data_IF_011620687815
#
_entry.id   IF_011620687815
#
_cell.length_a   1.000
_cell.length_b   1.000
_cell.length_c   1.000
_cell.angle_alpha   90.00
_cell.angle_beta   90.00
_cell.angle_gamma   90.00
#
_symmetry.space_group_name_H-M   'P 1'
#
loop_
_entity.id
_entity.type
_entity.pdbx_description
1 polymer ?
#
# COMPACT_ATOMS: atom_id res chain seq x y z
N UNK A 1 -36.08 -0.16 15.73
CA UNK A 1 -34.61 -0.83 15.71
C UNK A 1 -34.43 -1.18 14.24
N UNK A 2 -33.48 -0.01 14.18
CA UNK A 2 -33.00 -0.29 12.64
C UNK A 2 -32.42 -1.44 11.79
N UNK A 3 -32.51 -2.53 11.96
CA UNK A 3 -31.86 -3.26 11.55
C UNK A 3 -30.62 -3.28 10.05
N UNK A 4 -30.86 -1.74 9.60
CA UNK A 4 -30.37 -1.56 8.11
C UNK A 4 -28.56 -2.20 7.93
N UNK A 5 -28.44 -1.85 9.23
CA UNK A 5 -26.56 -1.98 9.22
C UNK A 5 -25.69 -2.83 9.00
N UNK A 6 -26.49 -4.36 8.96
CA UNK A 6 -24.98 -5.10 8.35
C UNK A 6 -25.43 -6.15 7.50
N UNK A 7 -24.78 -5.81 6.10
CA UNK A 7 -24.90 -6.59 4.87
C UNK A 7 -23.39 -7.20 4.67
N UNK A 8 -22.74 -7.18 5.78
CA UNK A 8 -21.51 -7.79 5.86
C UNK A 8 -21.48 -9.61 5.94
N UNK A 9 -21.41 -10.47 4.59
CA UNK A 9 -21.52 -11.93 4.57
C UNK A 9 -19.98 -11.89 6.39
N UNK A 10 -20.23 -12.74 7.18
CA UNK A 10 -19.09 -12.82 8.07
C UNK A 10 -18.29 -14.01 7.29
N UNK A 11 -17.46 -13.25 6.64
CA UNK A 11 -15.62 -14.49 6.08
C UNK A 11 -15.27 -14.65 7.22
N UNK A 12 -14.71 -16.28 7.24
CA UNK A 12 -14.25 -17.14 8.38
C UNK A 12 -12.75 -16.09 8.41
N UNK A 13 -12.01 -16.55 9.45
CA UNK A 13 -10.91 -15.39 9.47
C UNK A 13 -9.90 -17.02 8.71
N UNK A 14 -9.05 -16.11 7.94
CA UNK A 14 -8.16 -16.93 6.82
C UNK A 14 -6.49 -16.81 6.79
N UNK A 15 -6.31 -16.15 8.32
CA UNK A 15 -5.12 -16.10 8.63
C UNK A 15 -4.15 -14.92 8.06
N UNK A 16 -4.28 -14.37 7.40
CA UNK A 16 -3.67 -14.06 6.12
C UNK A 16 -2.61 -13.22 6.80
N UNK A 17 -3.70 -12.37 7.85
CA UNK A 17 -3.20 -10.88 8.53
C UNK A 17 -3.47 -9.81 7.01
N UNK A 18 -4.04 -9.70 6.01
CA UNK A 18 -4.19 -9.24 5.12
C UNK A 18 -4.99 -7.72 5.55
N UNK A 19 -4.93 -6.50 4.99
CA UNK A 19 -5.32 -5.44 5.88
C UNK A 19 -4.97 -4.26 4.72
N UNK A 20 -6.25 -3.64 4.74
CA UNK A 20 -6.47 -2.33 3.56
C UNK A 20 -6.10 -1.02 4.61
N UNK A 21 -5.30 -1.16 5.25
CA UNK A 21 -4.75 -0.03 6.35
C UNK A 21 -4.18 0.92 5.44
N UNK A 22 -4.53 2.56 5.81
CA UNK A 22 -4.32 3.71 4.56
C UNK A 22 -3.81 4.54 5.72
N UNK A 23 -3.26 4.00 6.69
CA UNK A 23 -2.69 4.96 7.31
C UNK A 23 -3.52 5.51 8.49
N UNK A 24 -3.01 6.22 9.15
CA UNK A 24 -3.84 7.29 10.55
C UNK A 24 -3.61 8.49 11.03
N UNK A 25 -4.89 9.30 10.37
CA UNK A 25 -4.40 10.62 10.41
C UNK A 25 -4.43 11.03 11.92
N UNK A 26 -3.58 11.95 12.30
CA UNK A 26 -3.55 12.15 13.73
C UNK A 26 -4.25 14.41 13.34
N UNK A 27 -4.75 14.43 14.73
CA UNK A 27 -4.84 15.56 14.73
C UNK A 27 -6.50 16.26 14.21
N UNK A 28 -6.90 17.38 14.26
CA UNK A 28 -8.24 17.71 14.26
C UNK A 28 -8.95 17.42 13.09
N UNK A 29 -9.63 16.06 12.93
CA UNK A 29 -10.31 16.13 12.22
C UNK A 29 -10.60 16.94 11.07
N UNK A 30 -11.47 17.98 11.49
CA UNK A 30 -11.97 18.95 10.35
C UNK A 30 -11.01 19.57 9.76
N UNK A 31 -9.98 19.35 10.31
CA UNK A 31 -8.70 20.31 9.39
C UNK A 31 -8.41 19.72 8.31
N UNK A 32 -8.56 18.24 8.12
CA UNK A 32 -8.50 17.65 6.93
C UNK A 32 -9.37 17.25 5.70
N UNK A 33 -9.22 17.68 4.70
CA UNK A 33 -10.47 17.21 3.91
C UNK A 33 -9.81 15.90 2.49
N UNK A 34 -10.28 14.90 3.20
CA UNK A 34 -10.11 13.92 2.00
C UNK A 34 -11.64 13.93 1.30
N UNK A 35 -10.81 13.97 -0.30
CA UNK A 35 -11.70 13.88 -1.40
C UNK A 35 -11.23 13.00 -2.73
N UNK A 36 -11.88 11.99 -3.34
CA UNK A 36 -11.53 11.64 -4.40
C UNK A 36 -10.66 12.37 -5.49
N UNK A 37 -9.79 12.09 -6.70
CA UNK A 37 -8.71 12.39 -7.39
C UNK A 37 -8.78 11.86 -8.44
N UNK A 38 -8.37 12.35 -9.66
CA UNK A 38 -7.87 11.80 -10.97
C UNK A 38 -6.56 11.88 -10.65
N UNK A 39 -5.99 13.27 -10.36
CA UNK A 39 -4.67 13.28 -9.94
C UNK A 39 -3.83 12.24 -9.59
N UNK A 40 -2.25 12.12 -10.66
CA UNK A 40 -1.77 10.44 -9.71
C UNK A 40 -0.38 11.01 -9.24
N UNK A 41 0.24 10.18 -8.64
CA UNK A 41 1.92 10.77 -8.04
C UNK A 41 2.34 10.34 -9.74
N UNK A 42 3.10 11.68 -9.50
CA UNK A 42 4.48 11.46 -10.67
C UNK A 42 5.73 11.15 -10.19
N UNK A 43 5.57 9.11 -10.57
CA UNK A 43 6.64 8.37 -10.79
C UNK A 43 7.87 9.06 -11.37
N UNK A 44 7.74 9.54 -12.34
CA UNK A 44 8.90 9.82 -12.96
C UNK A 44 9.67 10.80 -11.88
N UNK A 45 9.15 12.41 -11.53
CA UNK A 45 9.58 12.66 -10.72
C UNK A 45 10.50 12.03 -9.39
N UNK A 46 10.13 10.61 -8.40
CA UNK A 46 10.68 10.03 -8.05
C UNK A 46 11.76 9.40 -8.31
N UNK A 47 12.19 9.06 -9.89
CA UNK A 47 13.20 8.23 -10.35
C UNK A 47 14.08 9.64 -10.48
N UNK A 48 13.64 10.94 -10.57
CA UNK A 48 15.08 11.53 -10.40
C UNK A 48 15.86 11.68 -9.46
N UNK A 49 17.37 12.06 -9.55
CA UNK A 49 18.02 12.12 -8.43
C UNK A 49 18.21 12.89 -7.80
N UNK A 50 17.15 13.34 -6.87
CA UNK A 50 17.20 14.25 -6.09
C UNK A 50 17.85 14.01 -4.42
N UNK A 51 18.82 14.77 -3.97
CA UNK A 51 19.31 14.44 -2.34
C UNK A 51 18.01 14.13 -1.54
N UNK A 52 18.37 12.37 -1.34
CA UNK A 52 17.50 12.07 -0.17
C UNK A 52 18.07 12.27 1.24
N UNK A 53 17.34 13.43 1.60
CA UNK A 53 17.15 13.89 3.49
C UNK A 53 17.54 13.01 4.24
N UNK A 54 16.43 12.13 4.32
CA UNK A 54 15.71 11.15 5.17
C UNK A 54 15.10 10.28 4.74
N UNK A 55 16.02 9.00 5.02
CA UNK A 55 15.05 7.95 5.07
C UNK A 55 15.10 6.91 5.90
N UNK A 56 14.15 6.31 5.79
CA UNK A 56 13.66 4.83 7.05
C UNK A 56 13.19 4.38 6.08
N UNK A 57 13.45 2.59 6.55
CA UNK A 57 12.68 1.46 6.80
C UNK A 57 11.83 1.08 7.74
N UNK A 58 10.85 0.83 8.33
CA UNK A 58 10.31 -0.04 9.41
C UNK A 58 9.08 -0.75 9.07
N UNK A 59 9.83 -2.03 9.78
CA UNK A 59 8.61 -3.36 9.56
C UNK A 59 7.35 -3.18 10.82
N UNK A 60 6.09 -3.15 10.63
CA UNK A 60 5.68 -2.61 11.05
C UNK A 60 5.10 -4.38 11.86
N UNK A 61 4.69 -5.26 11.04
CA UNK A 61 4.74 -6.70 11.51
C UNK A 61 5.08 -7.68 10.22
N UNK A 62 5.07 -8.92 10.95
CA UNK A 62 5.74 -9.61 10.00
C UNK A 62 5.29 -11.22 10.47
N UNK A 63 4.71 -12.11 9.87
CA UNK A 63 4.26 -13.70 10.37
C UNK A 63 4.99 -14.44 8.70
N UNK A 64 5.32 -15.83 8.90
CA UNK A 64 5.82 -16.62 8.12
C UNK A 64 4.70 -17.83 7.69
N UNK A 65 3.13 -17.49 8.30
CA UNK A 65 1.87 -18.19 8.31
C UNK A 65 2.25 -19.95 8.53
N UNK A 66 2.67 -19.97 9.87
CA UNK A 66 3.15 -21.12 10.07
C UNK A 66 3.51 -21.82 9.23
N UNK A 67 4.88 -21.50 8.56
CA UNK A 67 5.60 -21.82 7.39
C UNK A 67 4.90 -22.38 5.69
N UNK A 68 3.54 -21.84 5.88
CA UNK A 68 3.00 -21.74 4.70
C UNK A 68 3.27 -20.57 3.77
N UNK A 69 4.24 -19.50 3.87
CA UNK A 69 4.38 -18.26 3.30
C UNK A 69 5.27 -17.33 4.00
N UNK A 70 4.24 -16.05 3.54
CA UNK A 70 4.90 -14.51 4.53
C UNK A 70 3.80 -13.94 4.25
N UNK A 71 3.81 -13.03 5.11
CA UNK A 71 2.99 -11.54 5.39
C UNK A 71 3.27 -10.78 6.28
N UNK A 72 3.83 -9.87 5.34
CA UNK A 72 4.49 -8.73 6.01
C UNK A 72 4.26 -6.85 5.96
N UNK A 73 4.06 -6.39 6.83
CA UNK A 73 3.77 -4.95 6.85
C UNK A 73 4.66 -3.94 7.16
N UNK A 74 5.20 -3.30 5.96
CA UNK A 74 6.21 -1.88 6.05
C UNK A 74 6.39 -0.81 5.77
N UNK A 75 6.57 -0.01 6.28
CA UNK A 75 6.94 1.88 5.70
C UNK A 75 8.11 2.12 5.42
N UNK A 76 8.21 2.83 4.13
CA UNK A 76 9.34 3.16 3.47
C UNK A 76 8.90 4.50 3.56
N UNK A 77 9.84 5.61 4.30
CA UNK A 77 9.84 7.00 3.85
C UNK A 77 11.07 7.82 3.78
N UNK A 78 11.19 8.41 2.67
CA UNK A 78 11.67 9.32 1.95
C UNK A 78 11.66 10.77 1.71
N UNK A 79 12.61 11.27 1.98
CA UNK A 79 12.40 13.17 2.13
C UNK A 79 13.22 13.83 1.31
N UNK A 80 12.81 14.64 0.82
CA UNK A 80 13.54 15.49 -0.70
C UNK A 80 13.50 16.83 0.07
N UNK A 81 14.27 17.55 -0.45
CA UNK A 81 14.42 18.98 0.04
C UNK A 81 12.76 19.98 -0.22
N UNK A 82 11.70 19.51 -1.83
CA UNK A 82 11.07 20.08 -1.95
C UNK A 82 9.65 19.04 -1.94
N UNK A 83 9.72 17.73 -1.35
CA UNK A 83 8.60 16.43 -1.25
C UNK A 83 9.05 15.48 -0.22
N UNK A 84 8.39 14.57 -0.17
CA UNK A 84 8.40 13.28 0.75
C UNK A 84 7.71 12.66 0.12
N UNK A 85 8.45 11.35 0.39
CA UNK A 85 7.47 9.79 -0.26
C UNK A 85 7.45 8.90 0.66
N UNK A 86 5.97 8.29 0.90
CA UNK A 86 6.27 7.29 1.79
C UNK A 86 4.81 6.18 1.00
N UNK A 87 5.82 5.08 1.13
CA UNK A 87 5.48 3.51 0.72
C UNK A 87 4.70 2.66 2.06
N UNK A 88 3.79 2.45 2.12
CA UNK A 88 3.17 1.41 3.30
C UNK A 88 2.46 0.59 2.55
N UNK A 89 3.56 -0.68 2.38
CA UNK A 89 3.47 -2.08 1.78
C UNK A 89 2.97 -2.90 2.79
N UNK A 90 1.82 -3.91 2.28
CA UNK A 90 1.82 -4.84 2.72
C UNK A 90 1.84 -6.34 1.95
N UNK A 91 2.48 -6.91 2.08
CA UNK A 91 3.09 -8.12 1.36
C UNK A 91 2.44 -9.50 1.47
N UNK A 92 1.75 -9.95 1.21
CA UNK A 92 1.61 -11.58 1.46
C UNK A 92 1.74 -12.16 0.16
N UNK A 93 2.21 -13.55 0.63
CA UNK A 93 2.74 -14.63 -0.24
C UNK A 93 1.77 -15.89 0.80
N UNK A 94 1.11 -16.46 0.01
CA UNK A 94 0.85 -17.96 0.30
C UNK A 94 1.39 -19.06 -0.88
N UNK A 95 2.12 -20.16 -0.34
CA UNK A 95 3.08 -20.96 -1.02
C UNK A 95 2.09 -21.97 -1.75
N UNK A 96 2.67 -21.96 -2.94
CA UNK A 96 1.83 -22.37 -4.21
C UNK A 96 0.33 -22.10 -4.20
N UNK A 97 -0.03 -21.48 -3.71
CA UNK A 97 -1.74 -20.43 -3.77
C UNK A 97 -1.93 -18.93 -3.95
N UNK A 98 -1.27 -18.08 -3.58
CA UNK A 98 -1.35 -16.79 -4.42
C UNK A 98 -0.50 -15.62 -3.99
N UNK A 99 -0.16 -14.34 -4.60
CA UNK A 99 0.91 -13.35 -4.24
C UNK A 99 -0.19 -12.17 -4.03
N UNK A 100 -0.37 -11.46 -2.77
CA UNK A 100 -0.94 -10.21 -2.55
C UNK A 100 0.06 -8.84 -2.21
N UNK A 101 0.03 -7.70 -3.54
CA UNK A 101 0.60 -6.44 -2.81
C UNK A 101 -0.36 -5.33 -2.22
N UNK A 102 -0.54 -5.13 -0.97
CA UNK A 102 -1.21 -3.83 -1.02
C UNK A 102 -0.22 -2.74 -0.64
N UNK A 103 -0.54 -1.86 -1.61
CA UNK A 103 0.41 -0.32 -1.50
C UNK A 103 -0.40 0.86 -1.24
N UNK A 104 0.10 1.74 -0.08
CA UNK A 104 -0.48 2.88 0.21
C UNK A 104 0.53 3.69 -0.20
N UNK A 105 0.73 4.63 -1.21
CA UNK A 105 1.46 5.97 -2.05
C UNK A 105 1.10 7.10 -1.25
N UNK A 106 1.98 7.89 -0.38
CA UNK A 106 1.50 8.44 0.31
C UNK A 106 2.71 9.62 -0.40
N UNK A 107 2.07 11.33 -1.20
CA UNK A 107 3.03 12.05 -2.13
C UNK A 107 3.05 13.51 -1.60
N UNK A 108 3.65 14.70 -1.13
CA UNK A 108 3.46 15.72 -0.82
C UNK A 108 4.94 16.27 -1.48
N UNK A 109 4.78 17.88 -2.14
CA UNK A 109 5.48 18.36 -2.46
C UNK A 109 4.87 19.76 -1.80
N UNK A 110 6.16 20.46 -0.87
CA UNK A 110 5.99 21.14 -0.16
C UNK A 110 5.21 22.34 -0.67
N UNK A 111 5.20 22.67 -1.57
CA UNK A 111 4.26 23.67 -2.68
C UNK A 111 2.68 23.73 -2.75
N UNK A 112 2.28 22.83 -2.76
CA UNK A 112 1.03 22.21 -2.52
C UNK A 112 0.07 22.76 -1.09
N UNK A 113 -0.93 22.53 -1.04
CA UNK A 113 -1.96 22.53 0.24
C UNK A 113 -2.52 20.79 0.15
N UNK A 114 -1.77 20.01 -0.10
CA UNK A 114 -2.37 18.81 0.03
C UNK A 114 -1.96 17.95 -0.57
N UNK A 115 -2.10 16.65 0.33
CA UNK A 115 -1.54 14.93 0.18
C UNK A 115 -1.85 14.56 -1.02
N UNK A 116 -0.79 13.72 -1.52
CA UNK A 116 -2.11 12.57 -3.19
C UNK A 116 -1.75 11.50 -2.37
N UNK A 117 -2.12 10.56 -1.72
CA UNK A 117 -2.40 9.37 -1.44
C UNK A 117 -3.13 8.23 -2.70
N UNK A 118 -2.58 7.09 -3.02
CA UNK A 118 -3.13 6.79 -3.84
C UNK A 118 -2.72 4.96 -3.25
N UNK A 119 -4.24 4.03 -3.01
CA UNK A 119 -4.26 2.73 -2.72
C UNK A 119 -4.49 2.13 -3.51
N UNK A 120 -3.52 1.00 -3.67
CA UNK A 120 -3.55 -0.38 -4.82
C UNK A 120 -3.43 -1.60 -4.55
N UNK A 121 -4.71 -2.54 -4.44
CA UNK A 121 -4.36 -4.05 -4.17
C UNK A 121 -4.12 -4.35 -5.48
N UNK A 122 -3.23 -5.34 -5.73
CA UNK A 122 -2.66 -6.33 -6.28
C UNK A 122 -2.68 -7.92 -6.11
N UNK A 123 -3.24 -8.68 -6.82
CA UNK A 123 -3.31 -9.79 -6.11
C UNK A 123 -3.12 -10.96 -7.67
N UNK A 124 -2.44 -12.13 -7.79
CA UNK A 124 -3.11 -13.36 -8.57
C UNK A 124 -2.32 -14.56 -8.10
N UNK A 125 -3.43 -15.56 -8.33
CA UNK A 125 -2.88 -17.33 -8.20
C UNK A 125 -1.37 -17.39 -8.57
N UNK A 126 -0.78 -18.40 -7.90
CA UNK A 126 0.94 -18.68 -8.16
C UNK A 126 0.79 -19.36 -9.94
N UNK A 127 0.07 -20.04 -9.65
CA UNK A 127 -0.45 -20.67 -10.87
C UNK A 127 -0.85 -19.73 -12.10
N UNK A 128 -1.49 -18.93 -12.38
CA UNK A 128 -1.67 -17.92 -13.14
C UNK A 128 -0.29 -17.30 -13.68
N UNK A 129 0.78 -16.72 -12.70
CA UNK A 129 2.36 -16.16 -13.11
C UNK A 129 3.01 -16.98 -13.81
N UNK A 130 3.66 -16.23 -14.98
CA UNK A 130 4.70 -17.03 -15.70
C UNK A 130 5.92 -15.66 -15.22
N UNK A 131 6.50 -16.30 -13.73
CA UNK A 131 7.54 -15.57 -13.31
C UNK A 131 8.14 -16.73 -12.45
N UNK A 132 9.68 -16.20 -12.43
CA UNK A 132 10.63 -17.50 -11.50
C UNK A 132 10.27 -17.27 -9.81
N UNK A 133 10.60 -18.44 -9.27
CA UNK A 133 10.26 -18.71 -7.65
C UNK A 133 11.39 -17.38 -7.12
N UNK A 134 12.44 -16.89 -7.49
CA UNK A 134 12.74 -16.14 -6.89
C UNK A 134 12.07 -14.15 -7.28
N UNK A 135 11.86 -14.59 -8.26
CA UNK A 135 10.89 -13.21 -8.01
C UNK A 135 9.50 -12.79 -7.26
N UNK A 136 8.93 -14.38 -6.87
CA UNK A 136 8.19 -14.42 -5.84
C UNK A 136 8.25 -13.57 -4.35
N UNK A 137 9.45 -13.92 -4.10
CA UNK A 137 10.44 -13.16 -2.75
C UNK A 137 10.42 -11.76 -2.37
N UNK A 138 10.86 -11.75 -4.42
CA UNK A 138 10.85 -10.27 -3.89
C UNK A 138 9.66 -9.14 -4.47
N UNK A 139 8.93 -8.25 -3.50
CA UNK A 139 7.66 -7.36 -3.77
C UNK A 139 7.86 -6.55 -4.47
N UNK A 140 9.17 -5.97 -4.28
CA UNK A 140 9.69 -4.68 -5.71
C UNK A 140 9.35 -4.94 -7.23
N UNK A 141 9.86 -6.07 -7.60
CA UNK A 141 9.96 -6.17 -8.69
C UNK A 141 8.32 -7.11 -9.04
N UNK A 142 8.01 -8.03 -8.33
CA UNK A 142 6.71 -8.53 -8.23
C UNK A 142 5.51 -7.66 -8.70
N UNK A 143 5.37 -6.56 -8.26
CA UNK A 143 4.44 -5.83 -8.63
C UNK A 143 3.90 -5.46 -9.86
N UNK A 144 5.31 -4.86 -10.68
CA UNK A 144 5.09 -5.07 -12.00
C UNK A 144 4.22 -6.29 -12.93
N UNK A 145 4.30 -7.57 -11.92
CA UNK A 145 3.88 -8.46 -12.84
C UNK A 145 1.92 -8.89 -12.42
N UNK A 146 1.80 -8.27 -11.27
CA UNK A 146 0.72 -8.89 -10.63
C UNK A 146 -0.32 -7.89 -11.51
N UNK A 147 -1.63 -8.46 -11.50
CA UNK A 147 -3.38 -7.63 -11.87
C UNK A 147 -3.76 -6.75 -10.58
N UNK A 148 -3.90 -5.21 -10.71
CA UNK A 148 -4.54 -4.69 -10.17
C UNK A 148 -6.49 -5.17 -9.71
N UNK A 149 -6.43 -5.88 -8.56
CA UNK A 149 -7.78 -5.89 -8.21
C UNK A 149 -8.71 -4.71 -7.23
N UNK A 150 -8.08 -3.88 -7.28
CA UNK A 150 -8.48 -2.20 -6.66
C UNK A 150 -7.72 -0.91 -6.61
N UNK A 151 -8.14 -0.15 -6.48
CA UNK A 151 -7.19 1.40 -6.50
C UNK A 151 -8.21 2.32 -6.34
N UNK A 152 -7.56 2.85 -5.24
CA UNK A 152 -8.55 4.45 -5.36
C UNK A 152 -6.98 5.65 -5.19
N UNK A 153 -7.94 6.54 -5.20
CA UNK A 153 -7.08 7.65 -4.95
C UNK A 153 -7.49 9.33 -4.82
N UNK A 154 -7.09 9.58 -3.47
CA UNK A 154 -7.23 10.47 -2.62
C UNK A 154 -6.50 11.96 -2.88
N UNK A 155 -7.32 13.07 -2.55
CA UNK A 155 -6.58 14.04 -2.26
C UNK A 155 -6.71 14.57 -0.98
N UNK A 156 -6.02 14.73 -0.14
CA UNK A 156 -5.92 14.96 1.29
C UNK A 156 -5.57 16.41 1.44
N UNK A 157 -6.39 17.66 1.62
CA UNK A 157 -6.06 18.76 1.70
C UNK A 157 -6.26 19.62 3.13
N UNK A 158 -5.57 20.74 3.46
CA UNK A 158 -5.06 20.69 4.81
C UNK A 158 -4.83 22.21 4.75
#
# INVERSE_FOLDING_TARGET
LDDSKIKDVVKPFDWTYSTHYKGTLFGNKEVYKISPTEERIDVEKLKVKSKILFYQDIILFEDELADNGTAQCSVKIRIMPDSFFILLRYFLRVDNLLVRIIDTRIYHEVKKNYILREHMAKENKIKDLTVSLALLSNPQDLWDHLTTTSSEYDKIEF
#
